data_IF_561295151008
#
_entry.id   IF_561295151008
#
_cell.length_a   1.000
_cell.length_b   1.000
_cell.length_c   1.000
_cell.angle_alpha   90.00
_cell.angle_beta   90.00
_cell.angle_gamma   90.00
#
_symmetry.space_group_name_H-M   'P 1'
#
loop_
_entity.id
_entity.type
_entity.pdbx_description
1 polymer ?
#
# COMPACT_ATOMS: atom_id res chain seq x y z
N UNK A 1 0.73 -11.11 -3.53
CA UNK A 1 0.63 -9.96 -2.58
C UNK A 1 -0.23 -8.85 -2.52
N UNK A 2 -0.15 -8.30 -3.94
CA UNK A 2 -1.89 -7.70 -3.87
C UNK A 2 -3.22 -7.95 -3.48
N UNK A 3 -3.28 -9.33 -3.78
CA UNK A 3 -4.10 -9.96 -3.38
C UNK A 3 -4.40 -9.70 -1.54
N UNK A 4 -3.58 -9.57 -1.26
CA UNK A 4 -3.32 -9.52 0.44
C UNK A 4 -3.87 -7.70 0.96
N UNK A 5 -3.02 -7.11 0.03
CA UNK A 5 -3.40 -5.70 0.23
C UNK A 5 -4.66 -5.10 -0.31
N UNK A 6 -5.42 -6.04 -0.85
CA UNK A 6 -7.07 -5.56 -1.12
C UNK A 6 -7.60 -6.40 -0.38
N UNK A 7 -7.66 -6.80 0.18
CA UNK A 7 -8.33 -8.12 1.17
C UNK A 7 -8.51 -6.63 2.63
N UNK A 8 -7.18 -6.77 2.89
CA UNK A 8 -6.99 -5.61 4.06
C UNK A 8 -7.31 -4.10 3.77
N UNK A 9 -7.91 -3.90 2.64
CA UNK A 9 -8.03 -2.54 2.31
C UNK A 9 -9.63 -2.74 2.58
N UNK A 10 -10.13 -3.94 2.09
CA UNK A 10 -11.78 -4.66 2.04
C UNK A 10 -12.05 -4.47 3.71
N UNK A 11 -11.04 -5.44 4.41
CA UNK A 11 -11.40 -5.75 5.58
C UNK A 11 -11.60 -4.59 6.53
N UNK A 12 -10.84 -3.39 6.25
CA UNK A 12 -10.42 -1.68 7.07
C UNK A 12 -12.00 -1.34 6.72
N UNK A 13 -12.43 -1.61 5.08
CA UNK A 13 -13.35 -0.73 5.31
C UNK A 13 -14.74 -1.18 5.70
N UNK A 14 -15.14 -2.72 5.83
CA UNK A 14 -15.66 -3.75 6.44
C UNK A 14 -16.19 -3.44 8.10
N UNK A 15 -14.50 -3.32 8.58
CA UNK A 15 -14.58 -3.04 10.01
C UNK A 15 -15.34 -1.90 10.41
N UNK A 16 -15.41 -0.36 9.32
CA UNK A 16 -16.06 0.58 10.10
C UNK A 16 -17.28 0.28 10.76
N UNK A 17 -17.84 -0.76 9.85
CA UNK A 17 -19.98 -1.02 10.64
C UNK A 17 -19.43 -1.45 11.61
N UNK A 18 -19.05 -2.50 12.14
CA UNK A 18 -18.93 -3.34 13.72
C UNK A 18 -18.22 -2.25 14.79
N UNK A 19 -17.39 -1.08 14.64
CA UNK A 19 -16.87 0.22 15.23
C UNK A 19 -18.15 1.05 15.42
N UNK A 20 -18.57 1.02 13.95
CA UNK A 20 -20.05 2.43 14.60
C UNK A 20 -21.35 1.31 15.66
N UNK A 21 -21.84 0.15 15.45
CA UNK A 21 -22.39 -0.91 15.76
C UNK A 21 -21.95 -0.80 17.66
N UNK A 22 -20.64 -1.19 18.21
CA UNK A 22 -20.32 -1.20 19.12
C UNK A 22 -20.63 0.47 20.12
N UNK A 23 -20.12 1.14 19.22
CA UNK A 23 -20.03 2.66 19.84
C UNK A 23 -21.54 2.91 19.67
N UNK A 24 -22.67 3.02 18.90
CA UNK A 24 -24.26 3.02 19.46
C UNK A 24 -24.59 1.96 20.32
N UNK A 25 -23.77 0.85 21.22
CA UNK A 25 -24.37 0.22 21.99
C UNK A 25 -23.90 0.56 23.39
N UNK A 26 -22.41 1.17 23.38
CA UNK A 26 -21.62 1.40 24.14
C UNK A 26 -22.56 2.70 24.88
N UNK A 27 -22.85 3.61 24.38
CA UNK A 27 -23.83 5.36 24.47
C UNK A 27 -25.27 4.22 24.86
N UNK A 28 -26.01 3.80 23.79
CA UNK A 28 -27.29 3.03 24.93
C UNK A 28 -27.42 2.53 26.08
N UNK A 29 -26.09 1.82 26.12
CA UNK A 29 -26.17 1.16 27.77
C UNK A 29 -25.99 2.39 28.60
N UNK A 30 -24.97 2.74 28.31
CA UNK A 30 -24.65 4.17 29.18
C UNK A 30 -25.47 5.67 29.70
N UNK A 31 -26.32 5.54 28.81
CA UNK A 31 -27.91 6.26 28.62
C UNK A 31 -28.52 5.54 29.58
N UNK A 32 -28.80 4.39 29.40
CA UNK A 32 -29.72 3.17 30.62
C UNK A 32 -29.37 3.33 32.06
N UNK A 33 -28.02 3.06 31.94
CA UNK A 33 -27.30 3.27 33.51
C UNK A 33 -26.90 4.71 34.09
N UNK A 34 -27.38 5.95 33.10
CA UNK A 34 -27.34 7.33 33.77
C UNK A 34 -27.88 7.54 34.94
N UNK A 35 -29.26 6.95 34.99
CA UNK A 35 -29.84 6.73 36.69
C UNK A 35 -29.05 6.46 37.52
N UNK A 36 -28.26 5.32 37.70
CA UNK A 36 -27.78 4.95 38.97
C UNK A 36 -26.09 5.53 38.62
N UNK A 37 -25.47 5.89 37.80
CA UNK A 37 -24.30 6.57 37.70
C UNK A 37 -24.61 8.36 38.60
N UNK A 38 -25.76 8.95 38.15
CA UNK A 38 -26.16 10.41 38.36
C UNK A 38 -26.20 10.21 40.10
N UNK A 39 -25.86 9.65 40.92
CA UNK A 39 -25.63 9.88 42.35
C UNK A 39 -24.30 10.00 43.17
N UNK A 40 -23.71 9.42 42.37
CA UNK A 40 -22.11 9.50 42.98
C UNK A 40 -20.95 10.28 41.87
N UNK A 41 -19.62 11.06 42.02
CA UNK A 41 -19.45 12.03 41.40
C UNK A 41 -18.38 10.66 40.46
N UNK A 42 -18.23 9.60 41.03
CA UNK A 42 -17.64 8.09 39.85
C UNK A 42 -18.33 8.39 38.93
N UNK A 43 -19.41 7.88 39.07
CA UNK A 43 -20.26 7.81 38.06
C UNK A 43 -20.25 8.64 36.81
N UNK A 44 -20.00 10.09 37.00
CA UNK A 44 -20.26 11.17 36.55
C UNK A 44 -18.57 10.70 35.71
N UNK A 45 -17.43 10.96 36.00
CA UNK A 45 -16.09 10.80 35.69
C UNK A 45 -16.24 8.89 34.77
N UNK A 46 -16.99 8.06 34.83
CA UNK A 46 -16.70 6.96 34.03
C UNK A 46 -18.09 7.25 33.14
N UNK A 47 -18.68 7.89 32.95
CA UNK A 47 -19.56 8.57 31.91
C UNK A 47 -18.96 9.68 30.78
N UNK A 48 -18.23 10.50 31.42
CA UNK A 48 -17.37 11.20 30.77
C UNK A 48 -16.71 10.54 29.70
N UNK A 49 -15.51 9.80 30.68
CA UNK A 49 -14.67 8.89 29.72
C UNK A 49 -15.43 8.11 28.38
N UNK A 50 -16.13 7.45 28.85
CA UNK A 50 -16.63 6.58 27.76
C UNK A 50 -17.28 7.75 26.77
N UNK A 51 -17.77 8.86 26.84
CA UNK A 51 -17.96 9.86 26.06
C UNK A 51 -17.23 10.08 24.62
N UNK A 52 -16.09 10.26 25.75
CA UNK A 52 -14.82 10.81 25.04
C UNK A 52 -14.51 9.48 24.33
N UNK A 53 -14.18 8.48 24.51
CA UNK A 53 -13.63 7.04 24.21
C UNK A 53 -14.71 7.12 22.80
N UNK A 54 -16.00 7.38 22.72
CA UNK A 54 -16.87 6.43 21.47
C UNK A 54 -16.62 7.94 20.37
N UNK A 55 -16.43 9.35 21.28
CA UNK A 55 -16.53 10.23 19.91
C UNK A 55 -14.98 10.07 19.42
N UNK A 56 -13.43 9.70 20.10
CA UNK A 56 -12.34 9.17 19.72
C UNK A 56 -12.48 8.22 18.43
N UNK A 57 -13.37 6.97 18.93
CA UNK A 57 -13.50 5.94 18.03
C UNK A 57 -14.38 6.40 16.79
N UNK A 58 -15.83 7.02 16.76
CA UNK A 58 -15.69 7.43 15.80
C UNK A 58 -14.93 8.42 15.08
N UNK A 59 -14.46 9.28 14.98
CA UNK A 59 -13.65 10.57 14.20
C UNK A 59 -12.53 9.72 14.04
N UNK A 60 -11.49 8.49 14.37
CA UNK A 60 -10.90 8.04 13.83
C UNK A 60 -11.42 6.95 12.73
N UNK A 61 -12.46 6.10 12.94
CA UNK A 61 -13.43 5.34 12.03
C UNK A 61 -13.32 6.53 10.83
N UNK A 62 -14.32 7.38 11.03
CA UNK A 62 -14.53 8.29 10.17
C UNK A 62 -13.69 8.63 9.55
N UNK A 63 -12.32 9.43 9.75
CA UNK A 63 -10.98 9.21 9.05
C UNK A 63 -10.62 8.45 7.82
N UNK A 64 -10.53 6.97 9.01
CA UNK A 64 -10.06 5.74 7.98
C UNK A 64 -10.98 5.88 6.82
N UNK A 65 -12.21 5.42 7.16
CA UNK A 65 -13.48 5.44 6.25
C UNK A 65 -13.15 6.30 5.24
N UNK A 66 -12.94 7.53 5.19
CA UNK A 66 -12.63 9.28 4.70
C UNK A 66 -11.96 8.38 3.29
N UNK A 67 -10.76 7.91 4.14
CA UNK A 67 -9.38 7.51 4.08
C UNK A 67 -9.19 7.02 2.33
N UNK A 68 -9.73 5.49 2.88
CA UNK A 68 -10.47 4.54 2.01
C UNK A 68 -11.18 4.42 1.31
N UNK A 69 -12.33 4.99 1.67
CA UNK A 69 -13.17 4.96 0.24
C UNK A 69 -13.14 6.34 -0.86
N UNK A 70 -12.30 7.06 -0.60
CA UNK A 70 -11.59 7.71 -1.46
C UNK A 70 -11.04 7.30 -2.81
N UNK A 71 -11.57 6.76 -3.51
CA UNK A 71 -11.23 5.91 -4.99
C UNK A 71 -10.13 6.26 -5.79
N UNK A 72 -9.45 7.80 -5.42
CA UNK A 72 -7.71 7.78 -5.88
C UNK A 72 -6.93 7.62 -4.47
N UNK A 73 -6.82 7.51 -3.76
CA UNK A 73 -6.68 6.94 -2.69
C UNK A 73 -5.93 5.37 -2.54
N UNK A 74 -7.38 4.80 -2.78
CA UNK A 74 -7.33 3.44 -2.87
C UNK A 74 -6.60 3.05 -3.52
N UNK A 75 -7.30 3.22 -5.35
CA UNK A 75 -6.35 3.03 -6.32
C UNK A 75 -4.93 3.45 -6.47
N UNK A 76 -4.30 4.41 -5.60
CA UNK A 76 -2.76 4.75 -5.60
C UNK A 76 -2.18 3.64 -4.45
N UNK A 77 -2.75 3.41 -3.32
CA UNK A 77 -2.56 2.53 -2.58
C UNK A 77 -2.06 0.95 -2.99
N UNK A 78 -3.54 0.76 -3.59
CA UNK A 78 -3.09 -0.73 -4.82
C UNK A 78 -2.34 -1.12 -5.29
N UNK A 79 -1.93 0.20 -6.40
CA UNK A 79 -0.80 0.78 -6.99
C UNK A 79 0.40 0.17 -6.23
N UNK A 80 0.58 0.72 -5.35
CA UNK A 80 1.57 0.89 -5.30
C UNK A 80 2.50 -0.06 -4.54
N UNK A 81 1.46 -0.97 -3.86
CA UNK A 81 1.36 -2.61 -3.69
C UNK A 81 2.13 -3.37 -4.17
N UNK A 82 1.57 -3.89 -5.40
CA UNK A 82 1.79 -3.80 -6.84
C UNK A 82 3.23 -3.69 -7.05
N UNK A 83 3.38 -2.52 -7.36
CA UNK A 83 4.27 -2.00 -7.74
C UNK A 83 6.24 -2.52 -6.93
N UNK A 84 5.72 -2.60 -5.36
CA UNK A 84 6.35 -2.91 -5.04
C UNK A 84 6.61 -4.79 -4.61
N UNK A 85 5.35 -4.92 -5.25
CA UNK A 85 5.43 -6.80 -4.50
C UNK A 85 5.90 -7.55 -5.99
N UNK A 86 5.42 -7.12 -6.99
CA UNK A 86 4.92 -7.87 -8.07
C UNK A 86 6.22 -7.27 -9.25
N UNK A 87 6.26 -5.89 -9.40
CA UNK A 87 7.06 -5.56 -10.63
C UNK A 87 8.42 -5.55 -9.96
N UNK A 88 9.33 -6.27 -10.71
CA UNK A 88 10.83 -6.85 -10.46
C UNK A 88 11.61 -4.68 -10.58
N UNK A 89 12.35 -4.82 -9.99
CA UNK A 89 13.78 -3.60 -10.08
C UNK A 89 14.52 -3.92 -11.23
N UNK A 90 15.06 -5.06 -10.79
CA UNK A 90 15.93 -5.49 -10.88
C UNK A 90 15.81 -6.56 -13.00
N UNK A 91 16.20 -6.15 -13.98
CA UNK A 91 15.74 -7.21 -15.14
C UNK A 91 16.99 -6.87 -16.67
N UNK A 92 16.79 -7.53 -16.99
CA UNK A 92 17.71 -7.60 -18.14
C UNK A 92 17.30 -7.93 -19.90
N UNK A 93 16.04 -6.88 -20.07
CA UNK A 93 15.57 -7.08 -20.90
C UNK A 93 16.04 -5.91 -22.04
N UNK A 94 16.44 -6.38 -23.70
CA UNK A 94 17.23 -5.13 -24.16
C UNK A 94 16.20 -4.39 -24.61
N UNK A 95 16.51 -2.78 -24.87
CA UNK A 95 15.59 -2.03 -25.01
C UNK A 95 14.97 -1.12 -23.89
N UNK A 96 14.97 -1.32 -23.12
CA UNK A 96 14.69 -1.21 -21.53
C UNK A 96 15.28 -0.33 -20.42
N UNK A 97 15.20 0.65 -19.99
CA UNK A 97 15.71 1.27 -18.91
C UNK A 97 15.32 0.80 -17.59
N UNK A 98 16.16 0.22 -16.34
CA UNK A 98 16.40 0.07 -15.49
C UNK A 98 16.16 1.20 -14.71
N UNK A 99 16.35 2.06 -15.05
CA UNK A 99 16.19 3.27 -14.12
C UNK A 99 15.01 4.18 -14.15
N UNK A 100 14.05 3.97 -15.12
CA UNK A 100 12.93 4.73 -15.54
C UNK A 100 11.62 3.60 -15.38
N UNK A 101 11.97 2.47 -15.46
CA UNK A 101 10.61 1.27 -15.41
C UNK A 101 11.28 0.33 -14.42
N UNK A 102 9.99 -0.24 -14.16
CA UNK A 102 10.01 -1.63 -13.14
C UNK A 102 9.15 -2.49 -14.28
N UNK A 103 9.16 -3.85 -14.41
CA UNK A 103 8.62 -4.71 -15.03
C UNK A 103 8.34 -5.68 -14.59
N UNK A 104 7.25 -6.14 -15.03
CA UNK A 104 6.48 -7.84 -14.35
C UNK A 104 6.59 -8.61 -15.89
N UNK A 105 6.84 -9.89 -15.36
CA UNK A 105 7.32 -11.01 -16.29
C UNK A 105 5.71 -11.33 -16.52
N UNK A 106 5.00 -11.74 -17.65
CA UNK A 106 3.63 -12.57 -17.91
C UNK A 106 4.36 -13.99 -17.70
N UNK A 107 4.96 -14.50 -18.77
CA UNK A 107 5.25 -15.47 -19.49
C UNK A 107 6.64 -16.23 -18.69
N UNK A 108 6.46 -17.76 -18.23
CA UNK A 108 7.85 -18.08 -17.50
C UNK A 108 8.91 -18.41 -18.44
N UNK A 109 8.93 -18.19 -19.45
CA UNK A 109 9.72 -18.30 -20.62
C UNK A 109 10.55 -16.68 -20.73
N UNK A 110 9.83 -15.69 -20.17
CA UNK A 110 10.18 -14.24 -19.39
C UNK A 110 10.35 -13.34 -21.36
N UNK A 111 9.39 -14.01 -21.96
CA UNK A 111 9.45 -13.59 -23.39
C UNK A 111 8.69 -12.18 -23.64
N UNK A 112 7.67 -11.81 -22.15
CA UNK A 112 6.54 -10.73 -22.30
C UNK A 112 6.58 -10.28 -21.20
N UNK A 113 6.61 -8.91 -21.71
CA UNK A 113 6.73 -7.93 -19.79
C UNK A 113 6.11 -6.91 -19.87
N UNK A 114 5.25 -6.70 -18.77
CA UNK A 114 4.05 -5.73 -18.68
C UNK A 114 5.49 -3.97 -17.82
N UNK A 115 5.45 -3.23 -18.46
CA UNK A 115 5.99 -1.80 -17.98
C UNK A 115 5.35 -1.29 -17.63
N UNK A 116 5.95 -0.60 -16.16
CA UNK A 116 5.38 0.72 -15.24
C UNK A 116 6.17 1.79 -15.18
N UNK A 117 6.08 3.08 -14.98
CA UNK A 117 6.76 3.75 -14.30
C UNK A 117 7.31 3.58 -13.36
N UNK A 118 8.80 3.97 -12.90
CA UNK A 118 9.24 3.84 -11.13
C UNK A 118 8.36 4.93 -10.80
N UNK A 119 8.10 4.25 -9.61
CA UNK A 119 7.66 5.71 -8.57
C UNK A 119 9.19 6.06 -7.73
N UNK A 120 8.95 7.11 -7.73
CA UNK A 120 10.24 8.06 -7.09
C UNK A 120 10.28 7.44 -5.59
N UNK A 121 11.44 7.03 -5.02
CA UNK A 121 11.87 6.50 -3.83
C UNK A 121 11.17 6.39 -2.61
N UNK A 122 9.90 5.28 -2.52
CA UNK A 122 9.36 5.25 -1.42
C UNK A 122 10.37 4.36 -0.66
N UNK A 123 11.32 4.12 -0.17
CA UNK A 123 12.30 3.71 0.50
C UNK A 123 11.14 3.17 2.19
N UNK A 124 10.79 2.08 2.24
CA UNK A 124 10.22 1.22 3.46
C UNK A 124 11.01 2.26 4.74
N UNK A 125 12.24 2.63 4.53
CA UNK A 125 13.22 3.17 5.56
C UNK A 125 13.13 4.54 5.30
N UNK A 126 12.65 5.57 4.32
CA UNK A 126 12.50 6.41 4.25
C UNK A 126 11.93 7.33 5.86
N UNK A 127 12.75 8.24 6.36
CA UNK A 127 12.02 8.51 7.40
C UNK A 127 10.46 10.04 7.09
N UNK A 128 10.07 10.07 5.85
CA UNK A 128 9.04 10.63 5.53
C UNK A 128 7.92 9.94 5.60
N UNK A 129 7.17 9.42 6.62
CA UNK A 129 5.80 8.55 6.65
C UNK A 129 4.98 9.47 5.54
N UNK A 130 4.94 10.16 5.21
CA UNK A 130 4.13 11.65 4.24
C UNK A 130 3.83 11.13 3.09
N UNK A 131 5.34 10.28 2.48
CA UNK A 131 5.44 9.78 0.98
C UNK A 131 4.32 8.89 0.68
N UNK A 132 3.75 7.63 1.57
CA UNK A 132 2.90 6.76 1.31
C UNK A 132 1.72 7.81 0.82
N UNK A 133 1.73 9.24 1.65
CA UNK A 133 0.16 9.74 1.33
C UNK A 133 -0.01 10.71 0.15
N UNK A 134 1.10 10.93 -0.43
CA UNK A 134 1.60 11.44 -2.04
C UNK A 134 0.21 10.93 -2.82
N UNK A 135 -0.12 11.59 -3.61
CA UNK A 135 -0.93 11.18 -5.10
C UNK A 135 0.13 10.63 -5.97
N UNK A 136 -0.10 9.27 -6.62
CA UNK A 136 0.69 8.74 -8.09
C UNK A 136 -0.06 8.85 -9.02
N UNK A 137 1.09 8.80 -10.06
CA UNK A 137 0.68 9.12 -11.75
C UNK A 137 0.37 7.56 -11.76
N UNK A 138 -0.81 7.01 -12.08
CA UNK A 138 -1.72 5.83 -12.16
C UNK A 138 -1.23 6.17 -14.00
N UNK A 139 -0.61 5.07 -14.69
CA UNK A 139 -0.45 5.02 -16.35
C UNK A 139 -2.28 4.66 -16.38
N UNK A 140 -3.13 4.70 -17.65
CA UNK A 140 -4.34 4.68 -17.60
C UNK A 140 -3.80 3.09 -18.51
N UNK A 141 -2.44 2.95 -19.02
CA UNK A 141 -2.62 2.19 -19.87
C UNK A 141 -1.14 1.22 -19.37
N UNK A 142 -0.98 -0.49 -19.77
CA UNK A 142 0.23 -0.96 -18.86
C UNK A 142 0.74 -1.39 -20.01
N UNK A 143 1.67 -0.96 -20.75
CA UNK A 143 1.85 -1.21 -21.85
C UNK A 143 3.07 -3.31 -21.53
N UNK A 144 2.92 -3.90 -22.87
CA UNK A 144 3.02 -5.01 -23.00
C UNK A 144 4.40 -5.21 -24.21
N UNK A 145 5.46 -5.51 -23.65
CA UNK A 145 6.31 -5.49 -24.65
C UNK A 145 6.98 -6.56 -24.81
N UNK A 146 7.62 -7.39 -25.76
CA UNK A 146 8.42 -8.45 -25.94
C UNK A 146 10.10 -8.01 -25.59
N UNK A 147 10.36 -8.94 -24.03
CA UNK A 147 11.95 -8.98 -23.92
C UNK A 147 12.13 -10.21 -24.25
N UNK A 148 13.43 -9.44 -25.48
CA UNK A 148 15.05 -10.38 -25.73
C UNK A 148 15.94 -10.34 -24.61
N UNK A 149 16.60 -11.54 -24.53
CA UNK A 149 17.33 -11.91 -23.60
C UNK A 149 18.84 -10.48 -23.96
N UNK A 150 18.98 -10.03 -23.33
CA UNK A 150 20.35 -9.42 -23.38
C UNK A 150 21.53 -10.26 -23.90
N UNK A 151 22.37 -10.08 -24.84
CA UNK A 151 23.34 -10.60 -25.57
C UNK A 151 24.45 -10.84 -24.13
N UNK A 152 24.69 -11.81 -24.03
CA UNK A 152 25.86 -12.24 -23.07
C UNK A 152 27.09 -11.44 -23.69
N UNK A 153 27.45 -10.39 -22.38
CA UNK A 153 28.46 -10.23 -23.02
C UNK A 153 29.70 -10.86 -22.69
N UNK A 154 30.39 -10.84 -24.41
CA UNK A 154 31.25 -12.00 -24.27
C UNK A 154 32.66 -11.47 -23.75
N UNK A 155 33.15 -11.13 -22.64
CA UNK A 155 34.53 -10.93 -21.98
C UNK A 155 35.32 -10.92 -23.06
N UNK A 156 35.71 -10.43 -23.61
CA UNK A 156 37.29 -10.63 -24.82
C UNK A 156 38.15 -11.35 -23.13
N UNK A 157 38.32 -12.73 -23.77
CA UNK A 157 39.37 -12.80 -23.12
C UNK A 157 40.69 -12.67 -23.62
N UNK A 158 41.61 -12.06 -22.38
CA UNK A 158 42.78 -11.30 -23.05
C UNK A 158 43.22 -12.80 -23.40
N UNK A 159 43.65 -12.40 -24.74
CA UNK A 159 44.59 -12.97 -25.60
C UNK A 159 46.20 -12.96 -24.93
N UNK A 160 46.45 -13.31 -24.41
CA UNK A 160 47.92 -13.28 -23.67
C UNK A 160 48.78 -13.37 -25.36
N UNK A 161 49.34 -12.13 -25.15
CA UNK A 161 50.31 -12.12 -26.47
C UNK A 161 51.83 -12.34 -25.75
N UNK A 162 52.20 -14.23 -25.77
CA UNK A 162 53.55 -14.76 -25.98
C UNK A 162 54.66 -13.94 -26.56
N UNK A 163 55.41 -12.95 -26.81
CA UNK A 163 56.36 -12.47 -27.74
C UNK A 163 57.55 -13.76 -27.74
N UNK A 164 57.95 -14.25 -29.16
CA UNK A 164 59.24 -15.01 -28.94
C UNK A 164 60.20 -14.21 -28.30
N UNK A 165 61.21 -14.52 -27.42
CA UNK A 165 62.54 -14.03 -27.83
C UNK A 165 63.62 -15.85 -27.95
#
# INVERSE_FOLDING_TARGET
>A
MTVIAVTVLQVMSMLFWPVVIISVLLVGIAYWWRQDFAGSNDGIVILLTLIMSVVAQLFFAGLVWGWVESSNQKTATIYRIAHFADFNSSFRCAGLDEAKVRVLFVNPDRSQVITAPKIANVSLYSTAKATWLQPVAIPEEFPQVSCAPQPKRTTPSNEVLTLPQ
#
